data_IF_072561879068
#
_entry.id   IF_072561879068
#
_cell.length_a   1.000
_cell.length_b   1.000
_cell.length_c   1.000
_cell.angle_alpha   90.00
_cell.angle_beta   90.00
_cell.angle_gamma   90.00
#
_symmetry.space_group_name_H-M   'P 1'
#
loop_
_entity.id
_entity.type
_entity.pdbx_description
1 polymer ?
#
# COMPACT_ATOMS: atom_id res chain seq x y z
N UNK A 1 1.93 -16.81 22.00
CA UNK A 1 0.81 -16.57 20.97
C UNK A 1 0.23 -14.91 21.55
N UNK A 2 -0.06 -13.89 21.34
CA UNK A 2 0.27 -12.58 21.68
C UNK A 2 -0.98 -12.73 21.54
N UNK A 3 -2.03 -11.83 22.22
CA UNK A 3 -3.65 -12.06 22.48
C UNK A 3 -4.24 -10.78 21.20
N UNK A 4 -5.56 -11.51 20.81
CA UNK A 4 -6.12 -10.49 20.11
C UNK A 4 -6.29 -9.23 20.87
N UNK A 5 -6.45 -8.80 22.16
CA UNK A 5 -6.24 -7.98 23.19
C UNK A 5 -4.64 -7.29 22.38
N UNK A 6 -3.61 -7.59 23.12
CA UNK A 6 -2.55 -7.06 23.25
C UNK A 6 -1.88 -6.51 21.34
N UNK A 7 -2.36 -6.79 20.23
CA UNK A 7 -2.77 -6.60 18.65
C UNK A 7 -3.52 -5.08 18.87
N UNK A 8 -3.98 -5.13 19.80
CA UNK A 8 -5.23 -3.36 19.85
C UNK A 8 -3.99 -2.24 20.49
N UNK A 9 -3.20 -2.52 21.02
CA UNK A 9 -2.15 -1.54 21.60
C UNK A 9 -0.66 -1.44 20.72
N UNK A 10 -0.89 -2.32 19.29
CA UNK A 10 0.03 -1.23 18.27
C UNK A 10 -0.46 -0.26 17.61
N UNK A 11 0.45 0.57 17.11
CA UNK A 11 0.59 1.64 16.87
C UNK A 11 0.07 1.11 15.56
N UNK A 12 -1.37 1.47 14.67
CA UNK A 12 -1.71 1.07 13.48
C UNK A 12 -0.57 1.85 12.50
N UNK A 13 0.22 1.04 11.89
CA UNK A 13 1.31 0.79 10.84
C UNK A 13 0.12 1.38 9.39
N UNK A 14 1.10 2.12 8.79
CA UNK A 14 0.41 2.40 7.26
C UNK A 14 1.88 2.37 6.28
N UNK A 15 1.47 1.66 5.16
CA UNK A 15 2.47 1.73 4.50
C UNK A 15 2.34 1.98 3.22
N UNK A 16 3.15 3.40 2.59
CA UNK A 16 2.55 4.29 1.73
C UNK A 16 3.85 3.92 0.99
N UNK A 17 3.00 3.72 -0.72
CA UNK A 17 3.29 3.63 -2.48
C UNK A 17 3.73 4.40 -2.81
N UNK A 18 4.35 5.14 -2.99
CA UNK A 18 4.25 6.30 -4.02
C UNK A 18 4.77 5.81 -5.69
N UNK A 19 4.49 6.91 -6.33
CA UNK A 19 5.00 6.78 -7.48
C UNK A 19 6.22 6.91 -7.88
N UNK A 20 7.06 5.95 -8.86
CA UNK A 20 8.67 6.21 -8.92
C UNK A 20 8.32 7.90 -9.71
N UNK A 21 9.35 8.46 -9.69
CA UNK A 21 9.74 9.68 -10.38
C UNK A 21 11.32 9.67 -11.36
N UNK A 22 11.95 9.09 -11.07
CA UNK A 22 12.97 8.57 -11.62
C UNK A 22 12.86 8.20 -13.35
N UNK A 23 13.05 9.00 -14.62
CA UNK A 23 13.33 8.77 -15.76
C UNK A 23 13.41 7.53 -16.37
N UNK A 24 12.07 6.90 -16.69
CA UNK A 24 12.35 5.12 -17.11
C UNK A 24 12.54 4.24 -16.41
N UNK A 25 12.12 4.33 -15.13
CA UNK A 25 11.52 3.49 -14.09
C UNK A 25 10.30 3.52 -14.10
N UNK A 26 9.76 1.82 -13.81
CA UNK A 26 8.43 1.51 -14.59
C UNK A 26 8.10 0.72 -13.05
N UNK A 27 9.04 0.07 -12.48
CA UNK A 27 8.41 -1.05 -11.19
C UNK A 27 7.80 -0.16 -10.40
N UNK A 28 7.21 -0.47 -9.34
CA UNK A 28 6.40 -0.18 -8.49
C UNK A 28 6.68 -1.21 -6.88
N UNK A 29 6.86 -0.55 -5.51
CA UNK A 29 7.37 -1.36 -4.18
C UNK A 29 6.43 -1.75 -4.14
N UNK A 30 5.69 -1.94 -4.65
CA UNK A 30 4.38 -3.62 -3.71
C UNK A 30 3.42 -4.05 -4.87
N UNK A 31 2.95 -4.93 -5.26
CA UNK A 31 2.34 -5.74 -6.50
C UNK A 31 0.52 -5.85 -5.79
N UNK A 32 -0.05 -5.35 -6.08
CA UNK A 32 -1.63 -5.91 -5.63
C UNK A 32 -1.83 -6.86 -4.37
N UNK A 33 -1.11 -7.72 -5.13
CA UNK A 33 -1.10 -9.34 -4.23
C UNK A 33 -0.49 -9.17 -3.05
N UNK A 34 0.31 -7.95 -2.39
CA UNK A 34 0.96 -8.00 -1.54
C UNK A 34 -0.12 -6.86 0.01
N UNK A 35 -0.70 -6.94 -0.69
CA UNK A 35 -2.24 -6.00 0.12
C UNK A 35 -2.74 -6.89 1.36
N UNK A 36 -2.95 -8.27 1.06
CA UNK A 36 -3.55 -9.01 2.10
C UNK A 36 -3.04 -10.06 2.65
N UNK A 37 -1.07 -9.82 2.71
CA UNK A 37 -0.24 -10.16 3.41
C UNK A 37 0.22 -9.09 4.42
N UNK A 38 -0.36 -7.23 3.99
CA UNK A 38 0.29 -6.61 4.75
C UNK A 38 -1.43 -6.13 5.89
N UNK A 39 -2.52 -6.56 5.28
CA UNK A 39 -3.28 -6.74 6.14
C UNK A 39 -3.43 -7.66 7.19
N UNK A 40 -3.11 -8.92 6.64
CA UNK A 40 -2.80 -9.98 7.85
C UNK A 40 -2.22 -9.66 8.88
N UNK A 41 -0.75 -8.72 8.99
CA UNK A 41 0.12 -8.07 9.71
C UNK A 41 -0.40 -6.95 10.17
N UNK A 42 -1.92 -6.48 10.13
CA UNK A 42 -2.67 -5.54 10.60
C UNK A 42 -2.16 -3.95 10.11
N UNK A 43 -1.74 -3.99 9.73
CA UNK A 43 -0.85 -2.51 8.67
C UNK A 43 -2.16 -2.51 7.38
N UNK A 44 -2.39 -1.19 7.37
CA UNK A 44 -2.99 -0.56 6.13
C UNK A 44 -1.95 -0.18 4.65
N UNK A 45 -2.73 0.19 4.07
CA UNK A 45 -1.76 0.03 2.57
C UNK A 45 -2.48 1.56 1.47
N UNK A 46 -1.98 2.21 1.64
CA UNK A 46 -2.17 3.91 0.57
C UNK A 46 -0.87 3.83 -0.71
N UNK A 47 -1.81 4.18 -1.47
CA UNK A 47 -1.07 3.88 -2.94
C UNK A 47 -1.21 5.15 -3.31
N UNK A 48 -0.08 5.98 -4.04
CA UNK A 48 -0.48 7.21 -4.87
C UNK A 48 -0.87 6.64 -6.28
N UNK A 49 -2.18 7.39 -6.75
CA UNK A 49 -2.93 7.23 -7.90
C UNK A 49 -1.86 6.98 -9.05
N UNK A 50 -2.11 5.64 -9.38
CA UNK A 50 -1.07 5.45 -10.83
C UNK A 50 0.15 4.87 -10.29
N UNK A 51 0.31 4.63 -9.37
CA UNK A 51 1.69 4.41 -9.16
C UNK A 51 2.17 3.07 -9.64
N UNK A 52 1.25 1.99 -9.63
CA UNK A 52 1.37 1.01 -10.33
C UNK A 52 0.93 0.86 -12.01
N UNK A 53 1.23 1.42 -12.59
CA UNK A 53 0.28 1.88 -13.76
C UNK A 53 1.26 1.10 -14.88
N UNK A 54 2.40 1.71 -14.84
CA UNK A 54 4.06 1.28 -15.93
C UNK A 54 4.20 -0.30 -15.96
N UNK A 55 4.36 -0.60 -14.19
CA UNK A 55 4.15 -1.88 -14.00
C UNK A 55 3.32 -2.79 -14.05
N UNK A 56 2.38 -2.36 -14.89
CA UNK A 56 1.29 -3.49 -15.24
C UNK A 56 0.19 -3.58 -14.10
N UNK A 57 0.07 -2.75 -12.82
CA UNK A 57 -0.95 -2.95 -12.03
C UNK A 57 -1.57 -1.40 -11.61
N UNK A 58 -2.66 -1.61 -12.54
CA UNK A 58 -3.98 -0.35 -12.72
C UNK A 58 -4.55 -0.32 -10.88
N UNK A 59 -4.81 0.70 -10.98
CA UNK A 59 -5.61 1.16 -8.95
C UNK A 59 -6.65 0.85 -8.74
N UNK A 60 -7.40 0.09 -9.96
CA UNK A 60 -8.86 -0.73 -9.10
C UNK A 60 -8.36 -2.19 -8.95
N UNK A 61 -6.79 -2.57 -9.39
CA UNK A 61 -6.70 -4.24 -8.81
C UNK A 61 -5.90 -3.61 -7.52
N UNK A 62 -5.63 -2.29 -6.77
CA UNK A 62 -4.73 -1.90 -5.32
C UNK A 62 -6.29 -1.77 -4.75
N UNK A 63 -7.41 -1.04 -5.13
CA UNK A 63 -8.36 -0.53 -4.69
C UNK A 63 -9.64 -2.21 -4.21
N UNK A 64 -9.78 -2.79 -5.03
CA UNK A 64 -10.34 -4.44 -5.28
C UNK A 64 -9.29 -5.12 -4.15
N UNK A 65 -8.38 -4.89 -3.28
CA UNK A 65 -7.53 -5.11 -2.18
C UNK A 65 -7.61 -4.56 -0.91
N UNK A 66 -8.50 -3.38 -0.96
CA UNK A 66 -8.41 -2.69 0.58
C UNK A 66 -7.34 -1.66 0.28
N UNK A 67 -6.46 -1.51 -0.23
CA UNK A 67 -5.33 -0.14 -0.70
C UNK A 67 -6.31 0.90 -0.87
N UNK A 68 -6.10 2.18 -0.04
CA UNK A 68 -7.02 3.28 -0.48
C UNK A 68 -5.68 4.38 -1.39
N UNK A 69 -6.25 4.51 -2.44
CA UNK A 69 -5.98 5.52 -3.21
C UNK A 69 -5.46 7.30 -2.77
N UNK A 70 -4.81 7.46 -3.17
CA UNK A 70 -4.21 9.08 -2.98
C UNK A 70 -3.44 10.09 -3.38
N UNK A 71 -2.99 10.78 -3.30
CA UNK A 71 -2.27 11.93 -3.20
C UNK A 71 -0.38 11.59 -3.27
N UNK A 72 0.07 12.25 -3.88
CA UNK A 72 1.80 11.92 -3.70
C UNK A 72 2.04 12.63 -2.34
N UNK A 73 0.77 13.70 -2.05
CA UNK A 73 1.91 13.86 -0.27
C UNK A 73 1.01 13.76 0.77
N UNK A 74 -0.05 12.57 0.25
CA UNK A 74 -0.99 11.90 1.39
C UNK A 74 -0.30 10.50 1.95
N UNK A 75 0.70 9.93 0.67
CA UNK A 75 1.90 8.40 1.19
C UNK A 75 2.79 9.15 1.84
N UNK A 76 2.89 9.57 2.35
CA UNK A 76 4.15 10.49 3.26
C UNK A 76 3.50 10.75 4.80
N UNK A 77 2.28 10.62 5.04
CA UNK A 77 2.02 11.35 6.64
C UNK A 77 1.69 10.20 7.52
#
# INVERSE_FOLDING_TARGET
>A
MISKAERRNLVAVTVGVPRETFPGERRVAITPRHGDALATLGASVIVERSAGVQAGFPDDQYAARGARLASRAEVFQ
#
